data_IF_592065940377
#
_entry.id   IF_592065940377
#
_cell.length_a   1.000
_cell.length_b   1.000
_cell.length_c   1.000
_cell.angle_alpha   90.00
_cell.angle_beta   90.00
_cell.angle_gamma   90.00
#
_symmetry.space_group_name_H-M   'P 1'
#
loop_
_entity.id
_entity.type
_entity.pdbx_description
1 polymer ?
2 non-polymer ?
3 non-polymer ?
4 non-polymer ?
5 water ?
#
# COMPACT_ATOMS: atom_id res chain seq x y z
N UNK A 29 -9.77 -3.71 -17.05
CA UNK A 29 -10.94 -3.60 -17.93
C UNK A 29 -12.23 -3.47 -17.12
N UNK A 30 -12.08 -3.19 -15.83
CA UNK A 30 -13.23 -3.00 -14.95
C UNK A 30 -13.47 -1.55 -14.62
N UNK A 31 -13.01 -1.13 -13.43
CA UNK A 31 -13.09 0.26 -13.02
C UNK A 31 -11.73 0.83 -12.59
N UNK A 32 -10.67 0.02 -12.55
CA UNK A 32 -9.33 0.52 -12.26
C UNK A 32 -8.36 -0.08 -13.28
N UNK A 33 -7.35 0.69 -13.68
CA UNK A 33 -6.33 0.21 -14.62
C UNK A 33 -4.98 0.84 -14.28
N UNK A 34 -3.90 0.09 -14.49
CA UNK A 34 -2.57 0.52 -14.06
C UNK A 34 -1.75 0.94 -15.28
N UNK A 35 -1.10 2.11 -15.19
CA UNK A 35 -0.34 2.66 -16.31
C UNK A 35 0.98 3.25 -15.81
N UNK A 36 1.94 3.41 -16.73
CA UNK A 36 3.12 4.22 -16.47
C UNK A 36 2.76 5.64 -16.88
N UNK A 37 2.45 6.48 -15.88
CA UNK A 37 1.79 7.77 -16.12
C UNK A 37 2.82 8.88 -16.17
N UNK A 38 2.93 9.66 -17.25
CA UNK A 38 3.84 10.80 -17.24
C UNK A 38 3.49 11.77 -16.10
N UNK A 39 4.53 12.17 -15.36
CA UNK A 39 4.33 13.06 -14.22
C UNK A 39 3.73 14.39 -14.65
N UNK A 40 4.04 14.84 -15.88
CA UNK A 40 3.48 16.09 -16.38
C UNK A 40 1.97 16.01 -16.57
N UNK A 41 1.36 14.83 -16.48
CA UNK A 41 -0.08 14.70 -16.57
C UNK A 41 -0.78 14.77 -15.22
N UNK A 42 -0.05 14.93 -14.13
CA UNK A 42 -0.69 15.20 -12.85
C UNK A 42 -1.02 16.68 -12.72
N UNK A 43 -2.22 16.96 -12.20
CA UNK A 43 -2.58 18.33 -11.85
C UNK A 43 -1.61 18.87 -10.80
N UNK A 44 -1.25 20.14 -10.95
CA UNK A 44 -0.38 20.83 -10.00
C UNK A 44 -1.18 21.30 -8.79
N UNK A 45 -1.56 20.34 -7.97
CA UNK A 45 -2.40 20.61 -6.81
C UNK A 45 -2.18 19.49 -5.81
N UNK A 46 -2.76 19.66 -4.63
CA UNK A 46 -2.56 18.66 -3.58
C UNK A 46 -3.81 18.53 -2.69
N UNK A 47 -5.00 18.49 -3.30
CA UNK A 47 -6.24 18.49 -2.50
C UNK A 47 -6.30 17.31 -1.53
N UNK A 48 -5.81 16.14 -1.94
CA UNK A 48 -5.89 14.92 -1.14
C UNK A 48 -4.63 14.65 -0.32
N UNK A 49 -3.60 15.50 -0.41
CA UNK A 49 -2.40 15.33 0.38
C UNK A 49 -2.70 15.55 1.86
N UNK A 50 -2.18 14.67 2.72
CA UNK A 50 -2.45 14.72 4.15
C UNK A 50 -1.36 15.39 4.96
N UNK A 51 -0.13 15.47 4.45
CA UNK A 51 1.02 15.89 5.22
C UNK A 51 2.11 16.31 4.27
N UNK A 52 3.08 17.11 4.71
CA UNK A 52 4.20 17.44 3.83
C UNK A 52 4.99 16.21 3.46
N UNK A 53 5.52 16.20 2.23
CA UNK A 53 6.32 15.06 1.80
C UNK A 53 7.61 14.93 2.62
N UNK A 54 8.19 16.05 3.02
CA UNK A 54 9.42 16.02 3.78
C UNK A 54 10.61 15.58 2.94
N UNK A 55 11.69 15.18 3.61
CA UNK A 55 12.84 14.69 2.86
C UNK A 55 12.53 13.31 2.29
N UNK A 56 12.53 13.21 0.96
CA UNK A 56 12.29 11.93 0.31
C UNK A 56 13.58 11.34 -0.23
N UNK A 57 14.73 11.75 0.34
CA UNK A 57 16.05 11.28 -0.11
C UNK A 57 16.16 9.77 0.00
N UNK A 58 15.82 9.22 1.16
CA UNK A 58 15.99 7.78 1.36
C UNK A 58 15.02 6.97 0.52
N UNK A 59 13.77 7.43 0.43
CA UNK A 59 12.80 6.77 -0.43
C UNK A 59 13.26 6.79 -1.88
N UNK A 60 13.82 7.91 -2.34
CA UNK A 60 14.31 7.97 -3.72
C UNK A 60 15.48 7.03 -3.96
N UNK A 61 16.40 6.93 -3.01
CA UNK A 61 17.50 5.97 -3.15
C UNK A 61 16.97 4.55 -3.27
N UNK A 62 16.00 4.18 -2.44
CA UNK A 62 15.42 2.85 -2.51
C UNK A 62 14.73 2.62 -3.85
N UNK A 63 14.02 3.62 -4.36
CA UNK A 63 13.34 3.45 -5.66
C UNK A 63 14.36 3.34 -6.77
N UNK A 64 15.44 4.11 -6.68
CA UNK A 64 16.51 4.01 -7.67
C UNK A 64 17.11 2.61 -7.71
N UNK A 65 17.18 1.94 -6.56
CA UNK A 65 17.82 0.63 -6.49
C UNK A 65 16.85 -0.51 -6.83
N UNK A 66 15.62 -0.45 -6.35
CA UNK A 66 14.70 -1.58 -6.47
C UNK A 66 13.60 -1.37 -7.49
N UNK A 67 13.44 -0.16 -7.99
CA UNK A 67 12.25 0.22 -8.70
C UNK A 67 11.17 0.73 -7.76
N UNK A 68 10.12 1.29 -8.36
CA UNK A 68 8.90 1.66 -7.62
C UNK A 68 8.08 0.40 -7.39
N UNK A 69 7.98 -0.04 -6.15
CA UNK A 69 7.41 -1.36 -5.88
C UNK A 69 5.88 -1.30 -5.90
N UNK A 70 5.30 -0.18 -5.49
CA UNK A 70 3.83 -0.08 -5.39
C UNK A 70 3.31 1.14 -6.15
N UNK A 71 2.26 0.96 -6.95
CA UNK A 71 1.73 2.07 -7.74
C UNK A 71 0.97 3.09 -6.88
N UNK A 72 0.96 4.33 -7.36
CA UNK A 72 0.18 5.39 -6.71
C UNK A 72 -1.25 5.29 -7.22
N UNK A 73 -2.16 6.06 -6.62
CA UNK A 73 -3.56 6.06 -7.00
C UNK A 73 -3.96 7.44 -7.53
N UNK A 74 -4.64 7.47 -8.69
CA UNK A 74 -5.11 8.72 -9.27
C UNK A 74 -6.55 8.53 -9.76
N UNK A 75 -7.19 9.66 -10.10
CA UNK A 75 -8.45 9.70 -10.82
C UNK A 75 -8.36 10.73 -11.96
N UNK A 76 -9.10 10.52 -13.04
CA UNK A 76 -9.09 11.52 -14.13
C UNK A 76 -9.56 12.87 -13.62
N UNK A 77 -8.89 13.92 -14.08
CA UNK A 77 -9.14 15.28 -13.60
C UNK A 77 -9.06 16.26 -14.77
N UNK A 78 -9.86 16.02 -15.80
CA UNK A 78 -9.84 16.85 -16.99
C UNK A 78 -9.21 16.11 -18.15
N UNK A 79 -9.15 16.79 -19.28
CA UNK A 79 -8.73 16.13 -20.52
C UNK A 79 -7.29 15.67 -20.47
N UNK A 80 -7.09 14.35 -20.44
CA UNK A 80 -5.75 13.75 -20.45
C UNK A 80 -4.95 14.16 -19.21
N UNK A 81 -5.64 14.45 -18.10
CA UNK A 81 -4.96 14.87 -16.90
C UNK A 81 -5.54 14.13 -15.70
N UNK A 82 -4.76 14.07 -14.62
CA UNK A 82 -5.10 13.20 -13.49
C UNK A 82 -4.79 13.88 -12.17
N UNK A 83 -5.56 13.53 -11.15
CA UNK A 83 -5.41 14.10 -9.82
C UNK A 83 -4.89 13.02 -8.89
N UNK A 84 -3.80 13.30 -8.19
CA UNK A 84 -3.21 12.32 -7.30
C UNK A 84 -4.08 12.19 -6.06
N UNK A 85 -4.39 10.95 -5.68
CA UNK A 85 -5.18 10.65 -4.50
C UNK A 85 -4.32 10.04 -3.40
N UNK A 86 -3.53 9.01 -3.73
CA UNK A 86 -2.51 8.46 -2.82
C UNK A 86 -1.18 8.39 -3.53
N UNK A 87 -0.14 8.77 -2.79
CA UNK A 87 1.22 8.58 -3.26
C UNK A 87 2.02 9.85 -3.47
N UNK A 88 1.80 10.87 -2.64
CA UNK A 88 2.56 12.10 -2.75
C UNK A 88 4.05 11.91 -2.48
N UNK A 89 4.44 11.07 -1.51
CA UNK A 89 5.87 10.93 -1.25
C UNK A 89 6.56 10.18 -2.39
N UNK A 90 5.91 9.16 -2.95
CA UNK A 90 6.53 8.45 -4.07
C UNK A 90 6.68 9.39 -5.26
N UNK A 91 5.68 10.25 -5.51
CA UNK A 91 5.79 11.19 -6.63
C UNK A 91 6.92 12.20 -6.37
N UNK A 92 7.04 12.69 -5.14
CA UNK A 92 8.15 13.59 -4.80
C UNK A 92 9.49 12.91 -5.00
N UNK A 93 9.60 11.64 -4.55
CA UNK A 93 10.84 10.90 -4.72
C UNK A 93 11.18 10.72 -6.20
N UNK A 94 10.17 10.40 -7.02
CA UNK A 94 10.42 10.25 -8.45
C UNK A 94 10.84 11.59 -9.06
N UNK A 95 10.24 12.70 -8.61
CA UNK A 95 10.73 14.01 -9.06
C UNK A 95 12.12 14.32 -8.51
N UNK A 96 12.43 13.80 -7.30
CA UNK A 96 13.81 13.64 -6.82
C UNK A 96 14.56 12.46 -7.43
N UNK A 97 14.23 12.09 -8.62
CA UNK A 97 15.09 11.22 -9.41
C UNK A 97 15.11 11.73 -10.83
N UNK A 98 14.40 12.85 -11.10
CA UNK A 98 14.26 13.42 -12.43
C UNK A 98 13.67 12.40 -13.40
N UNK A 99 12.77 11.55 -12.90
CA UNK A 99 12.05 10.59 -13.75
C UNK A 99 10.87 11.24 -14.46
N UNK A 100 10.47 10.64 -15.59
CA UNK A 100 9.42 11.16 -16.45
C UNK A 100 8.03 10.67 -16.05
N UNK A 101 7.96 9.62 -15.23
CA UNK A 101 6.70 8.91 -15.05
C UNK A 101 6.65 8.18 -13.71
N UNK A 102 5.42 7.81 -13.34
CA UNK A 102 5.11 7.09 -12.11
C UNK A 102 4.14 5.96 -12.45
N UNK A 103 4.34 4.79 -11.85
CA UNK A 103 3.38 3.71 -11.95
C UNK A 103 2.12 4.09 -11.20
N UNK A 104 0.96 4.00 -11.86
CA UNK A 104 -0.25 4.56 -11.28
C UNK A 104 -1.48 3.71 -11.58
N UNK A 105 -2.34 3.54 -10.58
CA UNK A 105 -3.67 3.00 -10.79
C UNK A 105 -4.63 4.16 -11.06
N UNK A 106 -5.31 4.12 -12.19
CA UNK A 106 -6.34 5.09 -12.54
C UNK A 106 -7.70 4.55 -12.12
N UNK A 107 -8.37 5.26 -11.21
CA UNK A 107 -9.68 4.89 -10.69
C UNK A 107 -10.74 5.66 -11.46
N UNK A 108 -11.61 4.94 -12.16
CA UNK A 108 -12.78 5.51 -12.82
C UNK A 108 -13.96 5.61 -11.87
N UNK A 109 -14.79 6.63 -12.10
CA UNK A 109 -16.02 6.84 -11.32
C UNK A 109 -15.70 6.94 -9.82
N UNK A 110 -14.61 7.65 -9.50
CA UNK A 110 -14.19 7.87 -8.12
C UNK A 110 -14.67 9.26 -7.71
N UNK A 111 -15.74 9.31 -6.92
CA UNK A 111 -16.34 10.59 -6.54
C UNK A 111 -15.42 11.33 -5.59
N UNK A 112 -15.75 12.61 -5.37
CA UNK A 112 -14.98 13.39 -4.40
C UNK A 112 -14.96 12.71 -3.03
N UNK A 113 -16.13 12.27 -2.56
CA UNK A 113 -16.16 11.61 -1.24
C UNK A 113 -15.40 10.29 -1.25
N UNK A 114 -15.53 9.49 -2.31
CA UNK A 114 -14.87 8.19 -2.30
C UNK A 114 -13.35 8.35 -2.42
N UNK A 115 -12.89 9.42 -3.06
CA UNK A 115 -11.46 9.69 -3.11
C UNK A 115 -10.92 10.12 -1.76
N UNK A 116 -11.67 10.96 -1.04
CA UNK A 116 -11.29 11.31 0.31
C UNK A 116 -11.17 10.05 1.16
N UNK A 117 -12.14 9.15 1.04
CA UNK A 117 -12.10 7.90 1.80
C UNK A 117 -10.84 7.11 1.47
N UNK A 118 -10.56 6.95 0.17
CA UNK A 118 -9.38 6.20 -0.25
C UNK A 118 -8.06 6.84 0.21
N UNK A 119 -8.00 8.17 0.26
CA UNK A 119 -6.78 8.85 0.69
C UNK A 119 -6.51 8.64 2.17
N UNK A 120 -7.51 8.24 2.93
CA UNK A 120 -7.41 8.02 4.37
C UNK A 120 -7.33 6.54 4.74
N UNK A 121 -7.40 5.65 3.75
CA UNK A 121 -7.65 4.24 4.01
C UNK A 121 -6.43 3.55 4.57
N UNK A 122 -5.27 3.74 3.95
CA UNK A 122 -4.05 3.17 4.50
C UNK A 122 -3.70 3.81 5.84
N UNK A 123 -3.88 5.13 5.95
CA UNK A 123 -3.60 5.81 7.21
C UNK A 123 -4.39 5.19 8.36
N UNK A 124 -5.69 4.96 8.15
CA UNK A 124 -6.52 4.49 9.25
C UNK A 124 -6.36 2.99 9.45
N UNK A 125 -6.36 2.19 8.37
CA UNK A 125 -6.49 0.75 8.53
C UNK A 125 -5.18 -0.02 8.50
N UNK A 126 -4.09 0.55 8.00
CA UNK A 126 -2.83 -0.18 8.01
C UNK A 126 -2.29 -0.28 9.43
N UNK A 127 -2.05 -1.51 9.90
CA UNK A 127 -1.43 -1.72 11.20
C UNK A 127 0.07 -1.69 11.03
N UNK A 128 0.79 -0.79 11.69
CA UNK A 128 2.25 -0.72 11.49
C UNK A 128 2.94 -1.99 11.95
N UNK A 129 4.07 -2.28 11.30
CA UNK A 129 4.99 -3.31 11.76
C UNK A 129 6.00 -2.58 12.64
N UNK A 130 5.98 -2.87 13.93
CA UNK A 130 6.79 -2.14 14.88
C UNK A 130 8.22 -2.59 14.79
N UNK A 131 9.15 -1.82 15.37
CA UNK A 131 10.56 -2.25 15.31
C UNK A 131 10.81 -3.55 16.05
N UNK A 132 10.01 -3.89 17.06
CA UNK A 132 10.22 -5.18 17.72
C UNK A 132 10.02 -6.32 16.73
N UNK A 133 9.03 -6.19 15.85
CA UNK A 133 8.84 -7.21 14.83
C UNK A 133 9.99 -7.20 13.83
N UNK A 134 10.47 -6.03 13.45
CA UNK A 134 11.58 -5.98 12.48
C UNK A 134 12.85 -6.62 13.04
N UNK A 135 13.14 -6.35 14.33
CA UNK A 135 14.31 -6.98 14.94
C UNK A 135 14.16 -8.50 15.05
N UNK A 136 12.97 -8.96 15.44
CA UNK A 136 12.75 -10.40 15.55
C UNK A 136 12.86 -11.07 14.19
N UNK A 137 12.45 -10.37 13.12
CA UNK A 137 12.64 -10.92 11.78
C UNK A 137 14.10 -10.96 11.40
N UNK A 138 14.83 -9.88 11.70
CA UNK A 138 16.27 -9.83 11.47
C UNK A 138 16.94 -11.00 12.17
N UNK A 139 16.60 -11.21 13.44
CA UNK A 139 17.20 -12.28 14.22
C UNK A 139 16.82 -13.66 13.69
N UNK A 140 15.57 -13.84 13.24
CA UNK A 140 15.18 -15.14 12.71
C UNK A 140 15.88 -15.45 11.40
N UNK A 141 15.97 -14.46 10.50
CA UNK A 141 16.67 -14.68 9.24
C UNK A 141 18.13 -15.05 9.48
N UNK A 142 18.78 -14.33 10.40
CA UNK A 142 20.14 -14.70 10.78
C UNK A 142 20.20 -16.14 11.27
N UNK A 143 19.33 -16.50 12.22
CA UNK A 143 19.39 -17.84 12.79
C UNK A 143 19.19 -18.89 11.72
N UNK A 144 18.39 -18.58 10.70
CA UNK A 144 18.09 -19.46 9.59
C UNK A 144 19.16 -19.47 8.52
N UNK A 145 20.19 -18.64 8.64
CA UNK A 145 21.16 -18.53 7.56
C UNK A 145 20.62 -17.87 6.32
N UNK A 146 19.56 -17.07 6.47
CA UNK A 146 18.86 -16.41 5.38
C UNK A 146 19.06 -14.90 5.37
N UNK A 147 20.01 -14.37 6.16
CA UNK A 147 20.15 -12.92 6.27
C UNK A 147 21.28 -12.46 5.34
N UNK A 148 20.89 -12.00 4.16
CA UNK A 148 21.85 -11.41 3.25
C UNK A 148 22.36 -10.08 3.79
N UNK A 149 23.53 -9.66 3.30
CA UNK A 149 24.07 -8.36 3.70
C UNK A 149 23.11 -7.24 3.35
N UNK A 150 22.40 -7.34 2.22
CA UNK A 150 21.48 -6.30 1.79
C UNK A 150 20.30 -6.16 2.75
N UNK A 151 19.72 -7.29 3.16
CA UNK A 151 18.57 -7.25 4.06
C UNK A 151 19.01 -6.91 5.48
N UNK A 152 20.17 -7.42 5.89
CA UNK A 152 20.73 -6.97 7.18
C UNK A 152 20.85 -5.44 7.22
N UNK A 153 21.42 -4.86 6.17
CA UNK A 153 21.64 -3.42 6.16
C UNK A 153 20.31 -2.68 6.16
N UNK A 154 19.33 -3.17 5.41
CA UNK A 154 18.00 -2.57 5.36
C UNK A 154 17.33 -2.61 6.72
N UNK A 155 17.38 -3.77 7.39
CA UNK A 155 16.75 -3.88 8.70
C UNK A 155 17.51 -3.08 9.75
N UNK A 156 18.85 -3.13 9.71
CA UNK A 156 19.63 -2.36 10.66
C UNK A 156 19.44 -0.85 10.49
N UNK A 157 19.25 -0.38 9.25
CA UNK A 157 19.05 1.06 9.16
C UNK A 157 17.65 1.45 9.61
N UNK A 158 16.65 0.62 9.33
CA UNK A 158 15.31 0.87 9.85
C UNK A 158 15.30 0.84 11.36
N UNK A 159 16.11 -0.04 11.91
CA UNK A 159 16.44 -0.12 13.33
C UNK A 159 17.60 0.79 13.68
N UNK A 160 17.82 1.93 13.02
CA UNK A 160 18.83 2.87 13.47
C UNK A 160 18.16 4.06 14.16
N UNK A 161 18.96 4.79 14.94
CA UNK A 161 18.49 6.00 15.59
C UNK A 161 19.39 7.16 15.20
N UNK B 29 3.72 -3.93 -21.65
CA UNK B 29 4.90 -4.50 -21.03
C UNK B 29 4.64 -4.76 -19.56
N UNK B 30 4.65 -6.03 -19.18
CA UNK B 30 4.29 -6.37 -17.83
C UNK B 30 4.94 -7.61 -17.26
N UNK B 31 5.52 -7.48 -16.06
CA UNK B 31 5.73 -8.58 -15.14
C UNK B 31 4.69 -8.68 -14.05
N UNK B 32 3.87 -7.65 -13.86
CA UNK B 32 2.83 -7.67 -12.85
C UNK B 32 1.49 -7.56 -13.57
N UNK B 33 0.52 -8.37 -13.13
CA UNK B 33 -0.85 -8.36 -13.64
C UNK B 33 -1.79 -8.43 -12.46
N UNK B 34 -2.89 -7.69 -12.51
CA UNK B 34 -3.86 -7.71 -11.42
C UNK B 34 -5.07 -8.53 -11.82
N UNK B 35 -5.49 -9.43 -10.93
CA UNK B 35 -6.59 -10.35 -11.19
C UNK B 35 -7.45 -10.48 -9.94
N UNK B 36 -8.69 -10.93 -10.14
CA UNK B 36 -9.54 -11.36 -9.04
C UNK B 36 -9.19 -12.82 -8.75
N UNK B 37 -8.40 -13.05 -7.71
CA UNK B 37 -7.76 -14.36 -7.51
C UNK B 37 -8.62 -15.22 -6.59
N UNK B 38 -9.11 -16.39 -7.05
CA UNK B 38 -9.79 -17.31 -6.14
C UNK B 38 -8.87 -17.73 -4.99
N UNK B 39 -9.39 -17.67 -3.77
CA UNK B 39 -8.57 -18.00 -2.60
C UNK B 39 -8.13 -19.47 -2.60
N UNK B 40 -8.87 -20.34 -3.29
CA UNK B 40 -8.45 -21.74 -3.40
C UNK B 40 -7.13 -21.88 -4.17
N UNK B 41 -6.72 -20.88 -4.95
CA UNK B 41 -5.45 -20.91 -5.64
C UNK B 41 -4.30 -20.38 -4.81
N UNK B 42 -4.55 -19.90 -3.60
CA UNK B 42 -3.50 -19.39 -2.75
C UNK B 42 -2.98 -20.51 -1.84
N UNK B 43 -1.65 -20.69 -1.83
CA UNK B 43 -1.07 -21.74 -1.00
C UNK B 43 -1.40 -21.51 0.47
N UNK B 44 -1.65 -22.60 1.20
CA UNK B 44 -1.97 -22.52 2.63
C UNK B 44 -0.67 -22.59 3.44
N UNK B 45 0.10 -21.52 3.33
CA UNK B 45 1.37 -21.35 4.04
C UNK B 45 1.51 -19.87 4.35
N UNK B 46 2.58 -19.49 5.05
CA UNK B 46 2.70 -18.09 5.44
C UNK B 46 4.17 -17.67 5.57
N UNK B 47 5.04 -18.20 4.71
CA UNK B 47 6.47 -17.91 4.79
C UNK B 47 6.81 -16.42 4.88
N UNK B 48 6.08 -15.58 4.15
CA UNK B 48 6.36 -14.15 4.12
C UNK B 48 5.60 -13.35 5.15
N UNK B 49 4.72 -13.98 5.94
CA UNK B 49 3.99 -13.23 6.96
C UNK B 49 4.93 -12.74 8.05
N UNK B 50 4.80 -11.48 8.43
CA UNK B 50 5.66 -10.89 9.45
C UNK B 50 5.07 -10.88 10.86
N UNK B 51 3.75 -10.98 10.99
CA UNK B 51 3.08 -10.80 12.27
C UNK B 51 1.73 -11.49 12.22
N UNK B 52 1.15 -11.84 13.37
CA UNK B 52 -0.18 -12.44 13.37
C UNK B 52 -1.20 -11.46 12.81
N UNK B 53 -2.17 -11.99 12.06
CA UNK B 53 -3.22 -11.14 11.52
C UNK B 53 -3.99 -10.45 12.65
N UNK B 54 -4.22 -11.16 13.75
CA UNK B 54 -5.01 -10.63 14.85
C UNK B 54 -6.49 -10.56 14.49
N UNK B 55 -7.21 -9.72 15.24
CA UNK B 55 -8.62 -9.48 14.98
C UNK B 55 -8.77 -8.64 13.71
N UNK B 56 -9.40 -9.21 12.68
CA UNK B 56 -9.61 -8.50 11.44
C UNK B 56 -11.08 -8.16 11.22
N UNK B 57 -11.88 -8.14 12.30
CA UNK B 57 -13.31 -7.84 12.13
C UNK B 57 -13.51 -6.40 11.67
N UNK B 58 -12.69 -5.46 12.13
CA UNK B 58 -12.84 -4.08 11.70
C UNK B 58 -12.43 -3.87 10.27
N UNK B 59 -11.30 -4.46 9.86
CA UNK B 59 -10.91 -4.40 8.47
C UNK B 59 -11.94 -5.07 7.57
N UNK B 60 -12.46 -6.22 8.00
CA UNK B 60 -13.48 -6.92 7.21
C UNK B 60 -14.73 -6.07 7.04
N UNK B 61 -15.18 -5.39 8.11
CA UNK B 61 -16.37 -4.55 8.00
C UNK B 61 -16.13 -3.41 7.02
N UNK B 62 -14.92 -2.84 7.03
CA UNK B 62 -14.60 -1.78 6.08
C UNK B 62 -14.56 -2.30 4.65
N UNK B 63 -14.05 -3.51 4.45
CA UNK B 63 -13.99 -4.07 3.11
C UNK B 63 -15.40 -4.43 2.61
N UNK B 64 -16.24 -5.02 3.48
CA UNK B 64 -17.62 -5.28 3.09
C UNK B 64 -18.31 -3.99 2.68
N UNK B 65 -17.93 -2.91 3.32
CA UNK B 65 -18.57 -1.60 3.18
C UNK B 65 -18.11 -0.87 1.92
N UNK B 66 -16.81 -0.84 1.68
CA UNK B 66 -16.22 0.00 0.65
C UNK B 66 -15.62 -0.80 -0.50
N UNK B 67 -15.55 -2.12 -0.37
CA UNK B 67 -14.72 -2.96 -1.21
C UNK B 67 -13.31 -3.07 -0.68
N UNK B 68 -12.58 -4.05 -1.20
CA UNK B 68 -11.14 -4.12 -0.98
C UNK B 68 -10.50 -3.04 -1.85
N UNK B 69 -9.87 -2.04 -1.21
CA UNK B 69 -9.41 -0.87 -1.95
C UNK B 69 -8.03 -1.10 -2.57
N UNK B 70 -7.21 -1.95 -1.96
CA UNK B 70 -5.83 -2.12 -2.41
C UNK B 70 -5.55 -3.60 -2.63
N UNK B 71 -5.06 -3.99 -3.80
CA UNK B 71 -4.78 -5.39 -4.06
C UNK B 71 -3.60 -5.90 -3.24
N UNK B 72 -3.63 -7.20 -2.97
CA UNK B 72 -2.51 -7.86 -2.29
C UNK B 72 -1.46 -8.24 -3.32
N UNK B 73 -0.33 -8.76 -2.84
CA UNK B 73 0.75 -9.15 -3.73
C UNK B 73 1.07 -10.64 -3.59
N UNK B 74 1.11 -11.34 -4.72
CA UNK B 74 1.39 -12.77 -4.75
C UNK B 74 2.44 -13.06 -5.82
N UNK B 75 2.97 -14.27 -5.79
CA UNK B 75 3.81 -14.75 -6.87
C UNK B 75 3.40 -16.18 -7.21
N UNK B 76 3.59 -16.60 -8.48
CA UNK B 76 3.22 -17.97 -8.83
C UNK B 76 3.98 -18.98 -8.00
N UNK B 77 3.28 -20.05 -7.62
CA UNK B 77 3.86 -21.17 -6.92
C UNK B 77 3.59 -22.45 -7.71
N UNK B 78 3.79 -22.38 -9.03
CA UNK B 78 3.47 -23.44 -9.97
C UNK B 78 2.01 -23.85 -9.87
N UNK B 79 1.70 -24.93 -10.59
CA UNK B 79 0.47 -25.70 -10.37
C UNK B 79 -0.79 -24.83 -10.43
N UNK B 80 -0.78 -23.70 -11.15
CA UNK B 80 -1.89 -22.73 -11.08
C UNK B 80 -2.16 -22.33 -9.64
N UNK B 81 -1.09 -22.16 -8.85
CA UNK B 81 -1.17 -21.78 -7.46
C UNK B 81 -0.25 -20.58 -7.21
N UNK B 82 -0.48 -19.92 -6.08
CA UNK B 82 0.18 -18.65 -5.80
C UNK B 82 0.54 -18.54 -4.33
N UNK B 83 1.66 -17.88 -4.06
CA UNK B 83 2.15 -17.64 -2.71
C UNK B 83 1.96 -16.19 -2.32
N UNK B 84 1.35 -15.95 -1.16
CA UNK B 84 1.10 -14.59 -0.69
C UNK B 84 2.40 -13.96 -0.17
N UNK B 85 2.71 -12.75 -0.63
CA UNK B 85 3.90 -12.00 -0.22
C UNK B 85 3.53 -10.83 0.68
N UNK B 86 2.53 -10.03 0.28
CA UNK B 86 1.98 -8.94 1.09
C UNK B 86 0.47 -9.06 1.11
N UNK B 87 -0.14 -8.86 2.28
CA UNK B 87 -1.60 -8.82 2.35
C UNK B 87 -2.28 -9.86 3.21
N UNK B 88 -1.59 -10.32 4.27
CA UNK B 88 -2.16 -11.37 5.10
C UNK B 88 -3.41 -10.90 5.84
N UNK B 89 -3.42 -9.65 6.31
CA UNK B 89 -4.61 -9.21 7.05
C UNK B 89 -5.79 -9.05 6.12
N UNK B 90 -5.54 -8.53 4.92
CA UNK B 90 -6.64 -8.37 3.97
C UNK B 90 -7.21 -9.72 3.57
N UNK B 91 -6.36 -10.72 3.35
CA UNK B 91 -6.86 -12.05 3.02
C UNK B 91 -7.63 -12.64 4.20
N UNK B 92 -7.11 -12.49 5.42
CA UNK B 92 -7.81 -12.97 6.60
C UNK B 92 -9.19 -12.32 6.75
N UNK B 93 -9.29 -11.02 6.42
CA UNK B 93 -10.58 -10.32 6.48
C UNK B 93 -11.55 -10.86 5.44
N UNK B 94 -11.05 -11.19 4.24
CA UNK B 94 -11.94 -11.74 3.21
C UNK B 94 -12.42 -13.13 3.60
N UNK B 95 -11.59 -13.91 4.27
CA UNK B 95 -12.05 -15.21 4.75
C UNK B 95 -13.07 -15.06 5.87
N UNK B 96 -12.88 -14.05 6.74
CA UNK B 96 -13.88 -13.73 7.75
C UNK B 96 -15.24 -13.47 7.10
N UNK B 97 -15.26 -12.71 6.00
CA UNK B 97 -16.46 -12.39 5.24
C UNK B 97 -16.94 -13.58 4.42
N UNK B 98 -16.22 -14.69 4.45
CA UNK B 98 -16.57 -15.90 3.71
C UNK B 98 -16.63 -15.63 2.20
N UNK B 99 -15.75 -14.75 1.74
CA UNK B 99 -15.55 -14.51 0.32
C UNK B 99 -14.64 -15.60 -0.25
N UNK B 100 -14.67 -15.76 -1.57
CA UNK B 100 -13.85 -16.79 -2.19
C UNK B 100 -12.77 -16.22 -3.11
N UNK B 101 -12.57 -14.90 -3.13
CA UNK B 101 -11.53 -14.33 -4.00
C UNK B 101 -10.97 -13.05 -3.40
N UNK B 102 -9.76 -12.71 -3.84
CA UNK B 102 -9.05 -11.50 -3.41
C UNK B 102 -8.45 -10.85 -4.64
N UNK B 103 -8.56 -9.53 -4.73
CA UNK B 103 -7.84 -8.79 -5.78
C UNK B 103 -6.35 -8.89 -5.49
N UNK B 104 -5.59 -9.35 -6.48
CA UNK B 104 -4.18 -9.61 -6.27
C UNK B 104 -3.36 -9.16 -7.46
N UNK B 105 -2.17 -8.62 -7.19
CA UNK B 105 -1.14 -8.41 -8.20
C UNK B 105 -0.26 -9.66 -8.23
N UNK B 106 -0.11 -10.25 -9.41
CA UNK B 106 0.77 -11.40 -9.60
C UNK B 106 2.11 -10.89 -10.09
N UNK B 107 3.17 -11.15 -9.34
CA UNK B 107 4.53 -10.74 -9.69
C UNK B 107 5.25 -11.92 -10.33
N UNK B 108 5.71 -11.75 -11.55
CA UNK B 108 6.46 -12.78 -12.24
C UNK B 108 7.96 -12.61 -11.98
N UNK B 109 8.66 -13.73 -11.93
CA UNK B 109 10.11 -13.74 -11.74
C UNK B 109 10.51 -12.99 -10.48
N UNK B 110 9.76 -13.22 -9.40
CA UNK B 110 10.03 -12.62 -8.10
C UNK B 110 10.85 -13.61 -7.28
N UNK B 111 12.14 -13.35 -7.13
CA UNK B 111 12.98 -14.30 -6.41
C UNK B 111 12.62 -14.33 -4.92
N UNK B 112 13.11 -15.36 -4.23
CA UNK B 112 12.92 -15.42 -2.79
C UNK B 112 13.42 -14.16 -2.10
N UNK B 113 14.64 -13.72 -2.43
CA UNK B 113 15.18 -12.53 -1.80
C UNK B 113 14.36 -11.29 -2.14
N UNK B 114 13.93 -11.16 -3.39
CA UNK B 114 13.19 -9.96 -3.78
C UNK B 114 11.78 -9.98 -3.20
N UNK B 115 11.23 -11.17 -2.96
CA UNK B 115 9.94 -11.24 -2.29
C UNK B 115 10.07 -10.85 -0.84
N UNK B 116 11.16 -11.28 -0.19
CA UNK B 116 11.45 -10.82 1.16
C UNK B 116 11.56 -9.31 1.23
N UNK B 117 12.29 -8.69 0.30
CA UNK B 117 12.41 -7.23 0.31
C UNK B 117 11.04 -6.56 0.13
N UNK B 118 10.24 -7.08 -0.81
CA UNK B 118 8.89 -6.55 -1.00
C UNK B 118 8.04 -6.63 0.25
N UNK B 119 8.15 -7.74 0.99
CA UNK B 119 7.31 -7.95 2.15
C UNK B 119 7.63 -6.97 3.26
N UNK B 120 8.83 -6.38 3.21
CA UNK B 120 9.33 -5.46 4.22
C UNK B 120 9.21 -4.00 3.80
N UNK B 121 8.90 -3.73 2.53
CA UNK B 121 9.13 -2.41 1.96
C UNK B 121 8.16 -1.39 2.52
N UNK B 122 6.87 -1.74 2.63
CA UNK B 122 5.94 -0.83 3.28
C UNK B 122 6.33 -0.62 4.73
N UNK B 123 6.70 -1.70 5.42
CA UNK B 123 7.10 -1.58 6.82
C UNK B 123 8.25 -0.60 7.00
N UNK B 124 9.23 -0.64 6.11
CA UNK B 124 10.41 0.20 6.29
C UNK B 124 10.19 1.61 5.74
N UNK B 125 9.55 1.73 4.59
CA UNK B 125 9.58 3.01 3.89
C UNK B 125 8.31 3.83 4.04
N UNK B 126 7.23 3.27 4.57
CA UNK B 126 6.04 4.07 4.79
C UNK B 126 6.23 4.96 6.00
N UNK B 127 5.80 6.22 5.87
CA UNK B 127 5.75 7.13 6.99
C UNK B 127 4.33 7.14 7.51
N UNK B 128 4.09 6.72 8.75
CA UNK B 128 2.71 6.69 9.25
C UNK B 128 2.13 8.09 9.30
N UNK B 129 0.82 8.18 9.11
CA UNK B 129 0.09 9.42 9.32
C UNK B 129 -0.35 9.39 10.78
N UNK B 130 0.18 10.30 11.56
CA UNK B 130 -0.09 10.28 12.97
C UNK B 130 -1.46 10.84 13.28
N UNK B 131 -1.90 10.60 14.52
CA UNK B 131 -3.19 11.13 14.96
C UNK B 131 -3.27 12.65 14.98
N UNK B 132 -2.16 13.36 15.18
CA UNK B 132 -2.21 14.81 15.10
C UNK B 132 -2.63 15.26 13.70
N UNK B 133 -2.10 14.60 12.68
CA UNK B 133 -2.47 14.96 11.31
C UNK B 133 -3.93 14.62 11.05
N UNK B 134 -4.40 13.49 11.58
CA UNK B 134 -5.79 13.10 11.35
C UNK B 134 -6.75 14.05 12.05
N UNK B 135 -6.39 14.51 13.25
CA UNK B 135 -7.24 15.48 13.94
C UNK B 135 -7.31 16.81 13.19
N UNK B 136 -6.16 17.33 12.75
CA UNK B 136 -6.14 18.56 11.97
C UNK B 136 -6.92 18.41 10.68
N UNK B 137 -6.85 17.23 10.05
CA UNK B 137 -7.61 16.99 8.83
C UNK B 137 -9.10 17.00 9.12
N UNK B 138 -9.50 16.35 10.22
CA UNK B 138 -10.90 16.36 10.58
C UNK B 138 -11.39 17.80 10.75
N UNK B 139 -10.64 18.62 11.49
CA UNK B 139 -11.02 20.00 11.73
C UNK B 139 -11.13 20.77 10.41
N UNK B 140 -10.20 20.55 9.49
CA UNK B 140 -10.24 21.26 8.23
C UNK B 140 -11.42 20.80 7.35
N UNK B 141 -11.70 19.50 7.33
CA UNK B 141 -12.83 19.00 6.57
C UNK B 141 -14.13 19.60 7.08
N UNK B 142 -14.20 19.78 8.40
CA UNK B 142 -15.36 20.44 8.99
C UNK B 142 -15.45 21.90 8.54
N UNK B 143 -14.33 22.62 8.56
CA UNK B 143 -14.36 24.01 8.13
C UNK B 143 -14.72 24.16 6.65
N UNK B 144 -14.49 23.11 5.85
CA UNK B 144 -14.75 23.11 4.43
C UNK B 144 -16.12 22.55 4.06
N UNK B 145 -16.86 22.01 5.02
CA UNK B 145 -18.13 21.37 4.70
C UNK B 145 -17.99 20.05 3.98
N UNK B 146 -16.94 19.28 4.28
CA UNK B 146 -16.64 18.01 3.63
C UNK B 146 -16.60 16.85 4.63
N UNK B 147 -17.28 17.00 5.76
CA UNK B 147 -17.22 15.97 6.78
C UNK B 147 -18.53 15.21 6.72
N UNK B 148 -18.56 14.20 5.86
CA UNK B 148 -19.72 13.33 5.75
C UNK B 148 -19.83 12.49 7.01
N UNK B 149 -21.02 11.93 7.22
CA UNK B 149 -21.22 11.06 8.38
C UNK B 149 -20.25 9.88 8.34
N UNK B 150 -19.96 9.36 7.15
CA UNK B 150 -19.09 8.18 7.07
C UNK B 150 -17.63 8.55 7.33
N UNK B 151 -17.20 9.73 6.90
CA UNK B 151 -15.82 10.15 7.13
C UNK B 151 -15.64 10.56 8.59
N UNK B 152 -16.65 11.22 9.17
CA UNK B 152 -16.62 11.53 10.59
C UNK B 152 -16.47 10.24 11.41
N UNK B 153 -17.35 9.28 11.17
CA UNK B 153 -17.26 7.95 11.80
C UNK B 153 -15.86 7.37 11.72
N UNK B 154 -15.27 7.34 10.51
CA UNK B 154 -13.93 6.79 10.32
C UNK B 154 -12.90 7.52 11.17
N UNK B 155 -12.85 8.84 11.05
CA UNK B 155 -11.82 9.62 11.74
C UNK B 155 -12.02 9.56 13.25
N UNK B 156 -13.25 9.55 13.73
CA UNK B 156 -13.44 9.55 15.18
C UNK B 156 -13.12 8.18 15.76
N UNK B 157 -13.45 7.10 15.07
CA UNK B 157 -13.09 5.79 15.58
C UNK B 157 -11.59 5.57 15.54
N UNK B 158 -10.88 6.23 14.61
CA UNK B 158 -9.42 6.17 14.62
C UNK B 158 -8.80 7.07 15.67
N UNK B 159 -9.45 8.19 15.98
CA UNK B 159 -8.95 9.15 16.96
C UNK B 159 -9.43 8.87 18.38
N UNK B 160 -10.30 7.88 18.57
CA UNK B 160 -10.72 7.48 19.90
C UNK B 160 -9.54 6.96 20.70
X LIG C 1 0.84 6.68 1.72
X LIG D 1 7.72 1.98 -1.86
X LIG D 1 7.77 1.73 -3.21
X LIG D 1 8.97 1.41 -3.80
X LIG D 1 10.11 1.34 -3.04
X LIG D 1 10.06 1.64 -1.67
X LIG D 1 8.87 2.09 -1.11
X LIG D 1 6.74 1.81 -3.91
X LIG D 1 11.26 0.97 -3.63
X LIG D 1 6.44 2.44 -1.28
X LIG D 1 6.16 1.75 0.04
X LIG D 1 5.73 0.43 -0.15
X LIG D 1 5.06 2.63 0.61
X LIG D 1 5.30 3.98 -0.09
X LIG D 1 6.42 3.80 -0.94
X LIG D 1 3.81 2.12 0.23
X LIG D 1 5.59 5.02 0.99
X LIG D 1 4.38 5.19 1.70
X LIG D 1 4.03 6.62 2.29
X LIG D 1 2.57 6.62 2.78
X LIG D 1 4.97 7.03 3.37
X LIG D 1 4.24 7.62 1.05
X LIG D 1 3.18 7.92 -0.14
X LIG D 1 3.91 7.87 -1.44
X LIG D 1 1.98 6.98 -0.08
X LIG D 1 2.75 9.42 0.17
X LIG D 1 1.34 9.86 0.88
X LIG D 1 1.62 11.20 1.50
X LIG D 1 1.00 8.85 1.94
X LIG D 1 0.33 9.98 -0.23
X LIG E 1 0.69 -4.71 5.05
X LIG F 1 -7.58 -1.55 2.86
X LIG F 1 -8.25 -2.08 1.79
X LIG F 1 -9.61 -1.92 1.71
X LIG F 1 -10.30 -1.33 2.74
X LIG F 1 -9.63 -0.89 3.89
X LIG F 1 -8.25 -1.04 3.94
X LIG F 1 -7.65 -2.71 0.91
X LIG F 1 -11.61 -1.21 2.62
X LIG F 1 -6.12 -1.79 2.97
X LIG F 1 -5.41 -0.60 3.55
X LIG F 1 -5.18 0.37 2.59
X LIG F 1 -4.11 -1.23 4.02
X LIG F 1 -4.44 -2.71 4.18
X LIG F 1 -5.83 -2.81 3.88
X LIG F 1 -3.16 -1.10 3.01
X LIG F 1 -4.13 -3.17 5.60
X LIG F 1 -2.73 -3.01 5.74
X LIG F 1 -1.90 -3.98 6.72
X LIG F 1 -2.29 -3.65 8.12
X LIG F 1 -0.40 -3.88 6.41
X LIG F 1 -2.49 -5.42 6.36
X LIG F 1 -2.01 -6.40 5.20
X LIG F 1 -1.00 -5.69 4.30
X LIG F 1 -3.25 -6.89 4.52
X LIG F 1 -1.40 -7.62 6.01
X LIG F 1 0.21 -7.82 6.17
X LIG F 1 0.84 -6.44 6.20
X LIG F 1 0.37 -8.59 7.46
X LIG F 1 0.64 -8.63 4.99
X LIG G 1 -0.69 -1.92 -0.30
X LIG G 1 -1.19 -2.63 -1.37
X LIG G 1 -0.74 -0.39 -0.60
X LIG G 1 -0.26 0.33 0.49
X LIG G 1 0.12 -0.16 -1.88
X LIG G 1 0.18 1.26 -2.14
#
# INVERSE_FOLDING_TARGET
MGSSHHHHHHSSGLVPRGSHMPEPEQRLSGRVTTVLLPLEKLQDESAFKLRPEGDVSGLATDIARLGQLFPVDVRPAGEDRYQLVCGFRRVAALRFLKRDAVQARIHLRLSDEDALVMSLAEAIHATPVGPEVLEAKRDELEAQGRLSAAVRDMLEKALATEDTLAPEGVEEEIDADELAQEVAQRLGAINQDLSLLADVFAALDESRKAELLMQLRYSSELVTYLEGL
MGSSHHHHHHSSGLVPRGSHMPEPEQRLSGRVTTVLLPLEKLQDESAFKLRPEGDVSGLATDIARLGQLFPVDVRPAGEDRYQLVCGFRRVAALRFLKRDAVQARIHLRLSDEDALVMSLAEAIHATPVGPEVLEAKRDELEAQGRLSAAVRDMLEKALATEDTLAPEGVEEEIDADELAQEVAQRLGAINQDLSLLADVFAALDESRKAELLMQLRYSSELVTYLEGL
MG MG
CTP N1 C2 N3 C4 C5 C6 O2 N4 C1' C2' O2' C3' C4' O4' O3' C5' O5' PA O1A O2A O3A PB O1B O2B O3B PG O1G O2G O3G
MG MG
CTP N1 C2 N3 C4 C5 C6 O2 N4 C1' C2' O2' C3' C4' O4' O3' C5' O5' PA O1A O2A O3A PB O1B O2B O3B PG O1G O2G O3G
GOL C1 O1 C2 O2 C3 O3
#
